data_IF_756072572801
#
_entry.id   IF_756072572801
#
_cell.length_a   1.000
_cell.length_b   1.000
_cell.length_c   1.000
_cell.angle_alpha   90.00
_cell.angle_beta   90.00
_cell.angle_gamma   90.00
#
_symmetry.space_group_name_H-M   'P 1'
#
loop_
_entity.id
_entity.type
_entity.pdbx_description
1 polymer ?
#
# COMPACT_ATOMS: atom_id res chain seq x y z
N UNK A 1 -28.42 -4.51 1.42
CA UNK A 1 -26.99 -4.24 2.47
C UNK A 1 -26.90 -3.55 3.16
N UNK A 2 -26.40 -3.60 4.50
CA UNK A 2 -26.38 -2.44 5.83
C UNK A 2 -25.71 -1.53 4.56
N UNK A 3 -25.94 0.15 5.38
CA UNK A 3 -24.96 1.12 4.67
C UNK A 3 -23.56 0.75 5.34
N UNK A 4 -23.60 0.14 7.12
CA UNK A 4 -22.43 0.38 7.51
C UNK A 4 -21.46 -0.44 6.85
N UNK A 5 -22.06 -1.68 6.61
CA UNK A 5 -21.22 -2.87 5.86
C UNK A 5 -20.54 -2.53 4.19
N UNK A 6 -21.73 -1.96 3.82
CA UNK A 6 -21.45 -1.35 2.58
C UNK A 6 -19.90 -0.40 2.51
N UNK A 7 -19.87 0.66 3.27
CA UNK A 7 -18.90 1.82 3.74
C UNK A 7 -17.77 0.73 3.85
N UNK A 8 -18.15 -0.37 4.86
CA UNK A 8 -16.64 -0.80 5.21
C UNK A 8 -15.63 -1.58 3.96
N UNK A 9 -16.94 -1.87 3.13
CA UNK A 9 -16.67 -2.79 1.72
C UNK A 9 -15.63 -1.89 0.72
N UNK A 10 -16.37 -1.07 0.44
CA UNK A 10 -15.50 -0.04 -0.23
C UNK A 10 -14.44 0.52 0.44
N UNK A 11 -13.95 1.17 1.93
CA UNK A 11 -13.21 1.28 2.15
C UNK A 11 -11.74 0.23 2.08
N UNK A 12 -11.97 -0.91 2.11
CA UNK A 12 -11.79 -2.23 2.29
C UNK A 12 -11.04 -2.19 0.69
N UNK A 13 -11.89 -2.04 0.12
CA UNK A 13 -11.23 -2.09 -1.40
C UNK A 13 -9.91 -1.02 -1.89
N UNK A 14 -10.52 0.46 -1.34
CA UNK A 14 -9.54 1.30 -1.32
C UNK A 14 -8.37 1.33 -0.88
N UNK A 15 -8.47 0.42 0.33
CA UNK A 15 -6.82 -0.03 0.96
C UNK A 15 -6.28 -0.87 0.07
N UNK A 16 -6.90 -2.10 -0.08
CA UNK A 16 -6.07 -3.15 -0.89
C UNK A 16 -5.77 -2.69 -2.51
N UNK A 17 -6.46 -1.69 -3.25
CA UNK A 17 -6.08 -0.79 -4.22
C UNK A 17 -4.99 0.32 -4.28
N UNK A 18 -4.83 0.85 -3.18
CA UNK A 18 -3.88 1.53 -3.00
C UNK A 18 -2.55 0.82 -2.63
N UNK A 19 -2.52 -0.02 -1.58
CA UNK A 19 -2.11 -1.03 -1.15
C UNK A 19 -0.94 -1.66 -2.29
N UNK A 20 -1.87 -2.69 -3.23
CA UNK A 20 -1.57 -2.69 -4.40
C UNK A 20 -0.67 -1.90 -5.72
N UNK A 21 -1.12 -0.41 -5.60
CA UNK A 21 -0.73 0.38 -6.39
C UNK A 21 0.98 0.75 -5.36
N UNK A 22 1.29 1.25 -4.40
CA UNK A 22 2.34 1.01 -3.66
C UNK A 22 3.26 -0.31 -3.64
N UNK A 23 2.70 -1.47 -3.54
CA UNK A 23 3.57 -2.68 -3.77
C UNK A 23 3.90 -2.66 -5.23
N UNK A 24 3.54 -2.49 -6.23
CA UNK A 24 3.94 -2.43 -7.80
C UNK A 24 5.00 -0.53 -8.29
N UNK A 25 4.51 -0.03 -7.25
CA UNK A 25 5.65 0.88 -7.43
C UNK A 25 7.16 0.62 -6.65
N UNK A 26 6.76 0.20 -5.74
CA UNK A 26 8.29 -0.30 -5.43
C UNK A 26 9.09 -1.57 -6.10
N UNK A 27 8.35 -2.09 -6.59
CA UNK A 27 8.52 -3.50 -7.30
C UNK A 27 9.23 -3.01 -8.74
N UNK A 28 8.98 -1.12 -8.91
CA UNK A 28 9.55 -0.76 -10.28
C UNK A 28 10.19 0.23 -10.28
N UNK A 29 10.98 0.35 -9.15
CA UNK A 29 11.11 2.01 -8.79
C UNK A 29 12.34 2.00 -9.45
N UNK A 30 13.19 0.86 -9.63
CA UNK A 30 14.99 0.84 -10.21
C UNK A 30 15.07 0.43 -11.70
N UNK A 31 15.85 1.19 -11.74
CA UNK A 31 16.17 0.93 -13.50
C UNK A 31 16.56 -0.14 -14.15
N UNK A 32 16.72 -1.11 -13.42
CA UNK A 32 16.86 -2.30 -13.38
C UNK A 32 15.71 -3.04 -13.45
N UNK A 33 14.45 -2.94 -13.13
CA UNK A 33 13.15 -3.60 -12.88
C UNK A 33 12.31 -3.74 -14.24
N UNK A 34 11.79 -4.31 -14.79
CA UNK A 34 11.37 -4.38 -15.91
C UNK A 34 9.79 -3.69 -16.62
N UNK A 35 9.29 -3.14 -14.99
CA UNK A 35 8.60 -1.50 -15.54
C UNK A 35 8.93 -0.80 -15.24
N UNK A 36 9.92 -0.13 -14.98
CA UNK A 36 11.04 1.28 -14.42
C UNK A 36 10.04 1.99 -15.20
N UNK A 37 10.09 3.45 -14.93
CA UNK A 37 9.78 4.41 -15.85
C UNK A 37 9.52 5.74 -15.03
N UNK A 38 9.65 6.76 -15.60
CA UNK A 38 8.99 7.97 -14.58
C UNK A 38 7.80 8.32 -13.81
N UNK A 39 7.05 7.56 -14.99
CA UNK A 39 5.52 7.20 -13.50
C UNK A 39 5.69 6.58 -12.09
N UNK A 40 6.66 5.91 -11.87
CA UNK A 40 7.17 5.38 -10.63
C UNK A 40 7.57 6.24 -9.75
N UNK A 41 8.09 7.79 -9.92
CA UNK A 41 8.59 8.65 -8.83
C UNK A 41 6.96 9.17 -8.41
N UNK A 42 6.23 9.54 -9.53
CA UNK A 42 5.09 10.30 -9.09
C UNK A 42 4.01 9.09 -8.34
N UNK A 43 4.09 8.04 -8.58
CA UNK A 43 3.53 6.98 -7.63
C UNK A 43 4.22 6.74 -6.73
N UNK A 44 5.45 6.66 -5.86
CA UNK A 44 5.87 6.55 -4.96
C UNK A 44 5.88 8.11 -3.75
N UNK A 45 5.92 9.09 -4.40
CA UNK A 45 5.10 10.35 -3.77
C UNK A 45 4.38 9.88 -3.35
N UNK A 46 3.03 9.74 -4.36
CA UNK A 46 1.46 9.35 -4.26
C UNK A 46 1.19 7.96 -2.98
N UNK A 47 2.23 6.91 -2.98
CA UNK A 47 2.04 5.74 -2.08
C UNK A 47 2.15 5.74 -1.05
N UNK A 48 3.55 6.98 -0.69
CA UNK A 48 4.69 7.14 0.08
C UNK A 48 4.01 6.73 1.39
N UNK A 49 3.34 7.11 2.40
CA UNK A 49 2.80 6.79 3.70
C UNK A 49 2.83 4.88 3.89
N UNK A 50 2.63 4.41 2.81
CA UNK A 50 2.43 3.05 2.70
C UNK A 50 3.33 2.24 2.14
N UNK A 51 4.65 3.03 1.60
CA UNK A 51 5.63 2.39 0.94
C UNK A 51 6.96 2.34 1.56
N UNK A 52 6.98 3.82 2.44
CA UNK A 52 7.98 4.18 3.32
C UNK A 52 9.33 2.85 3.23
N UNK A 53 8.39 2.39 4.30
CA UNK A 53 9.40 1.33 4.69
C UNK A 53 10.39 0.37 3.64
N UNK A 54 8.97 -0.17 3.05
CA UNK A 54 9.62 -1.10 1.72
C UNK A 54 10.65 -0.19 0.70
N UNK A 55 10.16 1.30 0.58
CA UNK A 55 10.75 1.68 -0.46
C UNK A 55 12.62 1.99 0.31
N UNK A 56 12.45 1.90 1.40
CA UNK A 56 14.02 2.19 2.07
C UNK A 56 14.75 0.84 2.16
N UNK A 57 14.12 0.36 1.62
CA UNK A 57 14.34 -1.87 2.28
C UNK A 57 15.31 -1.67 0.19
N UNK A 58 14.15 -1.44 -0.66
CA UNK A 58 14.56 -1.18 -2.12
C UNK A 58 15.91 -0.37 -1.97
N UNK A 59 16.31 0.56 -1.68
CA UNK A 59 16.99 1.67 -1.91
C UNK A 59 18.40 1.08 -1.49
N UNK A 60 18.20 0.23 0.09
CA UNK A 60 19.71 -0.60 0.60
C UNK A 60 20.06 -1.55 -0.01
N UNK A 61 18.92 -2.20 -0.57
CA UNK A 61 19.19 -3.61 -1.06
C UNK A 61 18.39 -4.04 -2.38
N UNK A 62 18.86 -3.87 -3.32
CA UNK A 62 17.73 -4.42 -4.66
C UNK A 62 17.51 -5.19 -4.83
N UNK A 63 18.09 -6.62 -4.60
CA UNK A 63 17.50 -8.26 -4.31
C UNK A 63 17.60 -8.59 -3.29
N UNK A 64 17.22 -9.43 -3.04
CA UNK A 64 15.88 -9.89 -3.59
C UNK A 64 14.39 -9.45 -3.49
N UNK A 65 13.54 -9.71 -4.13
CA UNK A 65 12.36 -8.71 -3.99
C UNK A 65 11.11 -9.06 -2.79
N UNK A 66 11.95 -10.47 -2.26
CA UNK A 66 10.68 -11.18 -1.32
C UNK A 66 10.26 -10.41 -0.34
N UNK A 67 11.47 -9.73 0.49
CA UNK A 67 11.09 -8.81 1.87
C UNK A 67 10.45 -8.14 1.46
N UNK A 68 10.06 -7.14 0.28
CA UNK A 68 9.02 -6.44 -0.35
C UNK A 68 7.87 -6.47 0.08
N UNK A 69 7.59 -8.05 -0.80
CA UNK A 69 6.30 -8.34 -0.33
C UNK A 69 5.66 -9.02 1.02
N UNK A 70 6.76 -9.28 1.98
CA UNK A 70 6.20 -9.62 3.39
C UNK A 70 6.08 -8.22 3.77
N UNK A 71 6.81 -7.10 3.62
CA UNK A 71 6.52 -5.97 4.67
C UNK A 71 5.46 -5.31 3.94
N UNK A 72 5.25 -5.38 2.67
CA UNK A 72 3.41 -4.82 2.14
C UNK A 72 2.30 -5.58 2.41
N UNK A 73 2.84 -6.90 3.06
CA UNK A 73 1.62 -7.37 3.17
C UNK A 73 1.34 -7.34 4.93
N UNK A 74 2.52 -6.96 5.56
CA UNK A 74 2.11 -6.17 6.86
C UNK A 74 1.27 -5.09 7.32
N UNK A 75 1.82 -4.34 6.43
CA UNK A 75 1.36 -2.90 5.83
C UNK A 75 -0.19 -2.73 5.64
N UNK A 76 -0.04 -3.98 4.42
CA UNK A 76 -2.03 -4.26 4.37
C UNK A 76 -2.81 -4.13 5.26
N UNK A 77 -2.08 -5.71 5.85
CA UNK A 77 -3.30 -6.11 7.39
C UNK A 77 -3.42 -4.50 8.68
N UNK A 78 -2.16 -3.70 8.89
CA UNK A 78 -1.81 -3.01 10.07
C UNK A 78 -3.18 -1.89 9.10
N UNK A 79 -3.25 -1.39 7.82
CA UNK A 79 -3.92 -0.28 7.12
C UNK A 79 -5.70 -0.95 6.93
N UNK A 80 -5.90 -2.12 6.77
CA UNK A 80 -7.17 -2.46 7.13
C UNK A 80 -7.60 -2.34 8.38
N UNK A 81 -6.85 -2.92 9.57
CA UNK A 81 -7.33 -3.12 10.96
C UNK A 81 -7.34 -1.29 11.39
N UNK A 82 -6.38 -0.19 11.04
CA UNK A 82 -6.68 1.50 11.06
C UNK A 82 -7.63 1.64 10.23
N UNK A 83 -8.17 1.09 9.36
CA UNK A 83 -9.28 1.80 8.57
C UNK A 83 -10.55 1.09 9.20
N UNK A 84 -10.31 -0.06 9.44
CA UNK A 84 -11.62 -0.48 9.97
C UNK A 84 -12.01 -0.03 11.22
N UNK A 85 -10.73 0.31 12.39
CA UNK A 85 -10.88 1.05 13.52
C UNK A 85 -11.45 2.45 13.09
N UNK A 86 -11.33 3.35 12.84
CA UNK A 86 -11.65 4.44 12.21
C UNK A 86 -12.82 4.74 11.32
N UNK A 87 -13.50 4.39 10.84
CA UNK A 87 -14.64 4.06 10.06
C UNK A 87 -16.09 3.66 11.53
N UNK A 88 -15.19 2.80 12.20
CA UNK A 88 -16.12 2.15 13.63
C UNK A 88 -16.50 3.55 14.46
N UNK A 89 -15.03 4.09 14.92
CA UNK A 89 -15.33 5.01 15.57
C UNK A 89 -16.05 6.23 14.92
N UNK A 90 -16.32 6.86 13.73
CA UNK A 90 -17.10 7.66 12.69
C UNK A 90 -18.33 7.28 13.26
N UNK A 91 -18.54 6.48 12.43
CA UNK A 91 -20.35 5.87 12.88
C UNK A 91 -20.54 5.58 13.78
N UNK A 92 -19.89 5.95 15.08
CA UNK A 92 -20.38 5.84 16.64
C UNK A 92 -20.24 7.12 17.32
N UNK A 93 -20.28 8.33 15.90
CA UNK A 93 -20.66 9.64 16.38
C UNK A 93 -21.90 10.16 15.71
#
# INVERSE_FOLDING_TARGET
MDNKIRQRIILAFIILAYNAIGLFTVCSIMGSDSYYGDWTIWMSILTFPIIIISFIYRYIQAEPLYPIFIIQSIVLILTLYLGDFIIRRINNK
#
